data_IF_267892931334
#
_entry.id   IF_267892931334
#
_cell.length_a   1.000
_cell.length_b   1.000
_cell.length_c   1.000
_cell.angle_alpha   90.00
_cell.angle_beta   90.00
_cell.angle_gamma   90.00
#
_symmetry.space_group_name_H-M   'P 1'
#
loop_
_entity.id
_entity.type
_entity.pdbx_description
1 polymer ?
#
# COMPACT_ATOMS: atom_id res chain seq x y z
N UNK A 1 -4.05 4.57 5.34
CA UNK A 1 -3.04 4.00 4.30
C UNK A 1 -1.98 3.50 5.29
N UNK A 2 -1.91 2.67 4.54
CA UNK A 2 -0.18 1.47 5.09
C UNK A 2 0.58 2.38 4.58
N UNK A 3 1.64 2.36 5.70
CA UNK A 3 2.88 3.23 5.26
C UNK A 3 4.49 2.28 6.07
N UNK A 4 5.36 2.39 5.69
CA UNK A 4 6.89 2.03 6.24
C UNK A 4 7.71 3.33 6.84
N UNK A 5 8.28 3.32 7.83
CA UNK A 5 9.57 3.73 8.25
C UNK A 5 10.71 3.59 8.24
N UNK A 6 11.79 3.82 7.79
CA UNK A 6 12.93 3.68 8.29
C UNK A 6 13.77 3.68 9.75
N UNK A 7 14.41 3.01 10.24
CA UNK A 7 14.77 3.34 11.83
C UNK A 7 16.42 2.30 11.88
N UNK A 8 16.98 2.45 12.54
CA UNK A 8 18.30 2.00 12.97
C UNK A 8 17.96 1.14 13.99
N UNK A 9 18.29 -0.50 13.05
CA UNK A 9 18.03 -1.22 14.51
C UNK A 9 19.76 -2.12 14.57
N UNK A 10 19.32 -2.34 16.11
CA UNK A 10 20.81 -3.09 16.68
C UNK A 10 20.63 -4.52 16.42
N UNK A 11 19.36 -5.31 15.64
CA UNK A 11 19.05 -6.89 15.99
C UNK A 11 19.88 -7.28 15.01
N UNK A 12 20.49 -7.68 15.59
CA UNK A 12 21.92 -9.56 14.47
C UNK A 12 20.87 -10.09 13.57
N UNK A 13 20.43 -10.10 13.93
CA UNK A 13 19.38 -11.24 12.54
C UNK A 13 18.45 -10.56 11.73
N UNK A 14 18.90 -9.26 11.45
CA UNK A 14 18.19 -8.45 10.54
C UNK A 14 19.45 -8.60 9.56
N UNK A 15 18.94 -8.50 8.16
CA UNK A 15 19.75 -8.65 7.50
C UNK A 15 20.69 -6.86 7.24
N UNK A 16 20.14 -6.16 7.68
CA UNK A 16 20.89 -4.07 7.16
C UNK A 16 20.06 -3.84 8.76
N UNK A 17 21.36 -2.60 9.36
CA UNK A 17 21.12 -1.80 9.96
C UNK A 17 20.05 -1.08 9.87
N UNK A 18 20.20 -0.43 8.90
CA UNK A 18 18.68 0.50 8.42
C UNK A 18 17.06 -0.29 7.76
N UNK A 19 16.42 -0.32 8.76
CA UNK A 19 15.34 -1.29 8.56
C UNK A 19 14.00 -1.02 8.90
N UNK A 20 12.81 -1.36 7.23
CA UNK A 20 11.62 -0.62 7.46
C UNK A 20 11.01 -1.55 8.87
N UNK A 21 10.10 -0.14 9.27
CA UNK A 21 9.05 -0.76 10.37
C UNK A 21 8.14 -0.83 9.40
N UNK A 22 7.22 -1.33 9.34
CA UNK A 22 5.81 -1.29 8.94
C UNK A 22 4.48 -1.06 9.58
N UNK A 23 3.85 0.02 9.28
CA UNK A 23 2.26 0.41 10.33
C UNK A 23 1.65 -0.54 9.64
N UNK A 24 0.50 -0.87 9.56
CA UNK A 24 -0.71 -1.07 9.34
C UNK A 24 -1.64 -0.19 9.13
N UNK A 25 -2.79 0.01 7.96
CA UNK A 25 -3.43 0.92 8.13
C UNK A 25 -4.57 0.74 8.98
N UNK A 26 -5.06 -0.42 9.61
CA UNK A 26 -5.81 -0.43 10.45
C UNK A 26 -5.85 -0.27 12.02
N UNK A 27 -4.61 0.48 12.25
CA UNK A 27 -4.29 0.45 13.71
C UNK A 27 -3.51 -0.35 14.51
N UNK A 28 -2.91 -1.44 13.83
CA UNK A 28 -2.83 -2.58 14.26
C UNK A 28 -1.16 -2.82 14.82
N UNK A 29 -0.75 -3.80 15.78
CA UNK A 29 0.95 -3.50 15.90
C UNK A 29 1.64 -3.37 14.83
N UNK A 30 2.69 -2.02 14.85
CA UNK A 30 3.38 -2.50 13.95
C UNK A 30 4.03 -3.83 14.01
N UNK A 31 4.55 -3.83 12.56
CA UNK A 31 5.50 -5.23 12.08
C UNK A 31 6.78 -5.04 11.64
N UNK A 32 7.71 -5.45 12.34
CA UNK A 32 9.15 -5.87 11.63
C UNK A 32 9.58 -6.72 10.78
N UNK A 33 9.64 -6.52 9.94
CA UNK A 33 9.58 -8.05 8.45
C UNK A 33 11.20 -8.74 8.88
N UNK A 34 11.19 -10.04 8.71
CA UNK A 34 12.29 -10.63 9.20
C UNK A 34 13.42 -10.81 7.70
N UNK A 35 12.91 -10.43 6.88
CA UNK A 35 13.80 -10.22 5.88
C UNK A 35 13.33 -9.01 4.14
N UNK A 36 13.93 -9.10 3.68
CA UNK A 36 13.57 -8.09 2.15
C UNK A 36 12.19 -8.84 1.87
N UNK A 37 11.94 -9.85 1.46
CA UNK A 37 11.06 -10.75 0.70
C UNK A 37 9.86 -10.57 1.78
N UNK A 38 10.20 -10.79 3.07
CA UNK A 38 8.75 -10.38 3.99
C UNK A 38 8.78 -8.97 4.16
N UNK A 39 9.30 -8.51 3.97
CA UNK A 39 9.44 -7.12 3.57
C UNK A 39 7.95 -6.40 2.75
N UNK A 40 8.93 -6.60 1.28
CA UNK A 40 7.57 -6.16 0.11
C UNK A 40 6.16 -7.09 0.41
N UNK A 41 6.01 -8.51 0.67
CA UNK A 41 4.85 -9.46 1.01
C UNK A 41 3.68 -8.35 1.94
N UNK A 42 4.73 -7.84 3.13
CA UNK A 42 3.95 -6.95 4.04
C UNK A 42 3.41 -5.76 3.63
N UNK A 43 4.25 -4.86 3.08
CA UNK A 43 4.11 -3.68 2.38
C UNK A 43 3.15 -3.40 1.29
N UNK A 44 3.26 -4.68 0.09
CA UNK A 44 2.63 -4.61 -1.11
C UNK A 44 1.96 -5.66 -1.46
N UNK A 45 1.81 -6.50 -0.68
CA UNK A 45 0.75 -7.92 -1.30
C UNK A 45 -0.28 -7.64 -0.01
N UNK A 46 -0.95 -6.40 -0.60
CA UNK A 46 -2.22 -6.24 0.45
C UNK A 46 -3.72 -6.60 -0.63
N UNK A 47 -4.34 -6.95 -0.51
CA UNK A 47 -6.14 -6.97 -0.75
C UNK A 47 -7.16 -5.97 -0.04
N UNK A 48 -7.91 -4.96 -1.02
CA UNK A 48 -8.35 -4.35 0.17
C UNK A 48 -9.51 -4.16 -0.88
N UNK A 49 -11.12 -4.27 0.04
CA UNK A 49 -12.24 -4.75 -0.94
C UNK A 49 -12.97 -3.23 -0.79
N UNK A 50 -13.32 -2.73 -1.25
CA UNK A 50 -13.93 -1.48 -1.43
C UNK A 50 -15.43 -1.48 -1.87
N UNK A 51 -16.83 -1.77 -0.94
CA UNK A 51 -17.97 -1.80 -0.80
C UNK A 51 -18.18 -0.09 -1.77
N UNK A 52 -19.40 -0.54 -2.55
CA UNK A 52 -19.79 0.92 -3.26
C UNK A 52 -22.09 0.66 -3.03
N UNK A 53 -21.97 1.25 -2.51
CA UNK A 53 -23.43 1.48 -2.59
C UNK A 53 -24.18 2.05 -3.96
N UNK A 54 -25.06 1.24 -4.85
CA UNK A 54 -25.39 1.26 -5.94
C UNK A 54 -26.45 2.45 -6.13
N UNK A 55 -26.76 2.90 -5.01
CA UNK A 55 -27.70 4.69 -4.81
C UNK A 55 -26.99 5.59 -5.16
N UNK A 56 -25.39 5.17 -4.80
CA UNK A 56 -24.60 6.29 -4.73
C UNK A 56 -23.89 6.55 -6.08
N UNK A 57 -23.85 5.97 -6.81
CA UNK A 57 -23.32 6.25 -8.56
C UNK A 57 -24.99 6.48 -9.49
N UNK A 58 -25.72 6.46 -8.98
CA UNK A 58 -27.27 6.81 -9.54
C UNK A 58 -27.53 5.65 -10.67
N UNK A 59 -28.67 5.94 -11.78
CA UNK A 59 -28.79 5.03 -12.58
C UNK A 59 -27.67 5.57 -13.81
N UNK A 60 -27.78 4.48 -14.41
CA UNK A 60 -26.76 4.10 -16.10
C UNK A 60 -25.70 3.72 -15.56
N UNK A 61 -25.19 3.90 -16.81
CA UNK A 61 -23.48 2.54 -17.12
C UNK A 61 -22.38 3.32 -16.41
N UNK A 62 -21.80 2.53 -15.72
CA UNK A 62 -20.34 3.36 -14.69
C UNK A 62 -18.94 2.43 -14.99
N UNK A 63 -18.32 3.26 -15.27
CA UNK A 63 -17.11 3.13 -15.47
C UNK A 63 -16.27 2.42 -14.21
N UNK A 64 -16.30 1.54 -13.52
CA UNK A 64 -15.11 1.75 -12.08
C UNK A 64 -14.10 0.71 -12.26
N UNK A 65 -13.03 1.97 -11.93
CA UNK A 65 -11.23 1.01 -11.67
C UNK A 65 -10.62 1.22 -10.32
N UNK A 66 -9.48 0.58 -10.18
CA UNK A 66 -8.92 0.78 -8.43
C UNK A 66 -7.94 1.62 -9.37
N UNK A 67 -7.19 2.71 -8.59
CA UNK A 67 -5.97 3.24 -8.55
C UNK A 67 -5.08 3.00 -7.06
N UNK A 68 -3.98 2.45 -7.13
CA UNK A 68 -2.83 2.21 -6.56
C UNK A 68 -2.01 3.59 -6.29
N UNK A 69 -1.72 4.23 -5.36
CA UNK A 69 -0.71 4.96 -5.42
C UNK A 69 0.62 4.97 -4.19
N UNK A 70 2.25 4.52 -5.08
CA UNK A 70 2.99 4.59 -3.61
C UNK A 70 3.11 5.53 -4.22
N UNK A 71 3.83 6.23 -2.81
CA UNK A 71 4.90 7.55 -2.47
C UNK A 71 6.01 7.20 -1.79
N UNK A 72 7.32 8.24 -1.73
CA UNK A 72 8.28 7.76 -1.00
C UNK A 72 9.03 9.13 -0.78
N UNK A 73 9.20 10.00 0.39
CA UNK A 73 10.13 10.98 1.14
C UNK A 73 11.51 10.77 0.33
N UNK A 74 12.02 12.26 0.13
CA UNK A 74 13.76 11.88 -0.21
C UNK A 74 14.45 11.62 1.12
N UNK A 75 15.68 10.61 0.77
CA UNK A 75 16.58 10.12 1.41
C UNK A 75 17.99 10.41 1.08
N UNK A 76 18.99 10.29 1.79
CA UNK A 76 20.07 9.92 1.48
C UNK A 76 20.39 9.27 -0.14
N UNK A 77 19.68 8.29 -0.12
CA UNK A 77 19.85 6.86 -1.32
C UNK A 77 18.80 7.53 -2.10
N UNK A 78 17.50 8.06 -1.86
CA UNK A 78 16.80 7.84 -3.03
C UNK A 78 16.20 9.08 -3.06
N UNK A 79 15.72 9.94 -4.15
CA UNK A 79 15.14 11.05 -4.44
C UNK A 79 13.48 10.74 -4.13
N UNK A 80 12.72 11.91 -3.42
CA UNK A 80 11.76 12.04 -3.55
C UNK A 80 10.70 11.41 -4.86
N UNK A 81 9.19 10.75 -4.53
CA UNK A 81 8.69 10.01 -5.90
C UNK A 81 7.75 9.18 -5.95
N UNK A 82 7.19 9.28 -6.53
CA UNK A 82 5.31 8.35 -6.62
C UNK A 82 5.64 7.62 -7.77
N UNK A 83 5.05 6.47 -8.14
CA UNK A 83 4.47 5.54 -8.99
C UNK A 83 3.13 5.02 -8.74
N UNK A 84 2.59 4.87 -9.69
CA UNK A 84 1.25 5.16 -9.98
C UNK A 84 0.55 3.51 -10.79
N UNK A 85 -0.60 3.13 -10.40
CA UNK A 85 -1.33 2.26 -10.94
C UNK A 85 -2.40 2.04 -11.44
N UNK A 86 -3.20 1.71 -12.69
CA UNK A 86 -4.26 1.69 -12.42
C UNK A 86 -4.84 0.55 -12.87
N UNK A 87 -6.07 -0.40 -12.65
CA UNK A 87 -6.80 -1.58 -13.02
C UNK A 87 -7.21 -1.61 -14.40
N UNK A 88 -7.58 -2.33 -14.98
CA UNK A 88 -8.76 -2.54 -16.26
C UNK A 88 -10.61 -2.10 -15.62
N UNK A 89 -10.69 -1.11 -16.10
CA UNK A 89 -12.56 -0.64 -15.57
C UNK A 89 -13.10 -1.98 -16.05
N UNK A 90 -13.87 -1.65 -14.72
CA UNK A 90 -15.48 -2.82 -15.00
C UNK A 90 -16.22 -2.47 -14.91
N UNK A 91 -17.46 -2.67 -16.51
CA UNK A 91 -18.63 -1.24 -16.34
C UNK A 91 -19.70 -2.58 -16.00
N UNK A 92 -20.49 -0.86 -14.83
CA UNK A 92 -21.79 -1.65 -13.74
C UNK A 92 -22.91 -1.05 -14.64
N UNK A 93 -24.06 -1.59 -14.42
CA UNK A 93 -24.99 -0.99 -14.91
C UNK A 93 -25.81 -0.99 -14.13
N UNK A 94 -26.86 0.19 -13.42
CA UNK A 94 -27.97 0.63 -12.27
C UNK A 94 -29.14 0.55 -12.96
N UNK A 95 -29.86 0.15 -12.73
CA UNK A 95 -31.41 0.44 -12.75
C UNK A 95 -32.44 1.71 -12.49
#
# INVERSE_FOLDING_TARGET
MRKASFYWSRDPDLPYRIWPLIVPEEGGPTKIPLSVEDAKTQMFDFFKRFELAGGSLGRGSHRIAASVTVKWGRHSYIEKGQVEGRSRPVVVRIE
#
